data_IF_640722593718
#
_entry.id   IF_640722593718
#
_cell.length_a   1.000
_cell.length_b   1.000
_cell.length_c   1.000
_cell.angle_alpha   90.00
_cell.angle_beta   90.00
_cell.angle_gamma   90.00
#
_symmetry.space_group_name_H-M   'P 1'
#
loop_
_entity.id
_entity.type
_entity.pdbx_description
1 polymer ?
#
# COMPACT_ATOMS: atom_id res chain seq x y z
N UNK A 1 7.86 13.65 -12.62
CA UNK A 1 8.40 13.10 -14.01
C UNK A 1 7.47 12.51 -14.38
N UNK A 2 6.89 12.37 -15.48
CA UNK A 2 5.64 11.02 -16.30
C UNK A 2 5.91 9.97 -15.70
N UNK A 3 5.05 9.14 -15.43
CA UNK A 3 4.81 8.08 -15.20
C UNK A 3 5.89 6.75 -16.29
N UNK A 4 5.73 7.36 -17.51
CA UNK A 4 6.34 6.42 -18.16
C UNK A 4 7.54 6.91 -18.95
N UNK A 5 8.43 7.63 -18.18
CA UNK A 5 9.19 8.12 -18.24
C UNK A 5 10.41 7.37 -17.02
N UNK A 6 9.71 7.61 -16.01
CA UNK A 6 10.35 6.97 -14.47
C UNK A 6 10.64 5.61 -14.81
N UNK A 7 9.37 4.31 -15.26
CA UNK A 7 9.37 3.31 -15.45
C UNK A 7 10.91 2.61 -16.51
N UNK A 8 10.46 3.20 -17.57
CA UNK A 8 11.76 3.46 -18.50
C UNK A 8 12.96 3.60 -17.99
N UNK A 9 13.45 4.53 -17.10
CA UNK A 9 14.57 4.91 -16.33
C UNK A 9 15.01 3.94 -15.00
N UNK A 10 14.11 3.30 -14.30
CA UNK A 10 13.96 2.38 -13.46
C UNK A 10 14.41 1.03 -14.10
N UNK A 11 14.08 0.54 -15.54
CA UNK A 11 14.28 -0.22 -16.16
C UNK A 11 15.90 -0.23 -16.82
N UNK A 12 16.33 0.49 -17.46
CA UNK A 12 17.52 0.89 -17.59
C UNK A 12 18.56 0.59 -16.39
N UNK A 13 17.98 1.20 -15.41
CA UNK A 13 19.02 0.98 -14.09
C UNK A 13 19.49 -0.63 -13.58
N UNK A 14 17.98 -1.18 -13.54
CA UNK A 14 17.95 -2.70 -13.29
C UNK A 14 18.76 -3.75 -14.05
N UNK A 15 18.67 -2.63 -15.44
CA UNK A 15 19.53 -3.44 -16.48
C UNK A 15 20.94 -2.84 -16.21
N UNK A 16 21.74 -2.12 -16.50
CA UNK A 16 22.76 -1.86 -15.73
C UNK A 16 23.18 -2.61 -14.25
N UNK A 17 22.80 -2.87 -13.66
CA UNK A 17 22.99 -3.35 -12.30
C UNK A 17 22.99 -4.78 -12.74
N UNK A 18 22.42 -5.53 -13.73
CA UNK A 18 22.36 -7.01 -13.83
C UNK A 18 20.63 -7.69 -13.34
N UNK A 19 19.93 -6.60 -12.85
CA UNK A 19 18.96 -7.47 -11.95
C UNK A 19 17.92 -7.68 -13.07
N UNK A 20 17.18 -8.65 -13.14
CA UNK A 20 15.78 -8.75 -13.57
C UNK A 20 14.52 -8.89 -12.87
N UNK A 21 13.68 -7.66 -13.44
CA UNK A 21 12.65 -7.27 -12.23
C UNK A 21 11.20 -8.01 -13.19
N UNK A 22 10.21 -8.25 -12.20
CA UNK A 22 8.91 -9.65 -12.57
C UNK A 22 8.05 -8.05 -12.80
N UNK A 23 6.88 -8.44 -13.87
CA UNK A 23 5.86 -7.79 -13.94
C UNK A 23 5.02 -7.08 -12.71
N UNK A 24 4.87 -5.67 -12.57
CA UNK A 24 3.68 -5.25 -11.55
C UNK A 24 4.85 -4.63 -10.95
N UNK A 25 6.74 -4.94 -10.66
CA UNK A 25 6.85 -4.05 -9.42
C UNK A 25 7.84 -3.09 -9.70
N UNK A 26 7.88 -2.25 -11.01
CA UNK A 26 7.94 -0.70 -11.01
C UNK A 26 6.66 0.01 -10.79
N UNK A 27 5.37 -0.20 -11.23
CA UNK A 27 4.60 0.45 -10.29
C UNK A 27 4.07 0.09 -8.79
N UNK A 28 4.98 -1.00 -8.26
CA UNK A 28 4.69 -0.68 -6.63
C UNK A 28 5.99 0.31 -6.30
N UNK A 29 7.06 0.21 -7.22
CA UNK A 29 8.17 0.67 -6.59
C UNK A 29 8.02 2.59 -6.37
N UNK A 30 7.21 2.95 -7.72
CA UNK A 30 6.86 4.33 -8.20
C UNK A 30 5.86 5.00 -6.79
N UNK A 31 4.40 3.88 -6.33
CA UNK A 31 3.87 4.39 -5.57
C UNK A 31 4.72 3.85 -3.99
N UNK A 32 5.63 3.06 -4.00
CA UNK A 32 6.81 3.34 -3.07
C UNK A 32 7.08 4.96 -2.52
N UNK A 33 7.58 5.16 -3.59
CA UNK A 33 8.13 6.61 -3.44
C UNK A 33 7.12 7.57 -3.71
N UNK A 34 5.87 7.55 -3.33
CA UNK A 34 5.40 8.93 -3.10
C UNK A 34 5.34 9.91 -4.10
N UNK A 35 5.27 9.63 -5.24
CA UNK A 35 5.55 10.54 -6.34
C UNK A 35 6.69 11.47 -6.30
N UNK A 36 8.00 11.51 -5.31
CA UNK A 36 8.89 11.82 -5.39
C UNK A 36 10.13 10.79 -6.17
N UNK A 37 11.21 11.39 -7.27
CA UNK A 37 11.87 10.72 -8.08
C UNK A 37 12.90 10.24 -7.21
N UNK A 38 12.94 11.15 -6.35
CA UNK A 38 14.39 10.51 -5.42
C UNK A 38 14.04 9.28 -4.62
N UNK A 39 12.86 9.40 -3.90
CA UNK A 39 12.27 8.50 -2.96
C UNK A 39 11.60 7.17 -3.78
N UNK A 40 11.63 7.53 -5.16
CA UNK A 40 11.82 5.95 -5.58
C UNK A 40 12.80 5.35 -6.11
N UNK A 41 13.70 6.29 -6.54
CA UNK A 41 15.17 5.53 -6.98
C UNK A 41 15.70 5.16 -5.74
N UNK A 42 15.34 5.40 -4.33
CA UNK A 42 15.75 5.00 -3.09
C UNK A 42 15.21 3.33 -2.72
N UNK A 43 14.07 3.45 -3.18
CA UNK A 43 13.08 1.97 -3.17
C UNK A 43 13.44 1.06 -4.18
N UNK A 44 14.29 1.86 -5.29
CA UNK A 44 14.63 1.19 -6.22
C UNK A 44 15.99 0.57 -5.72
N UNK A 45 16.97 1.30 -5.52
CA UNK A 45 18.53 0.88 -5.06
C UNK A 45 18.04 -0.55 -4.05
N UNK A 46 17.15 -0.16 -3.19
CA UNK A 46 17.29 -1.02 -1.51
C UNK A 46 16.46 -2.76 -2.56
N UNK A 47 15.47 -2.57 -3.83
CA UNK A 47 14.94 -4.00 -4.42
C UNK A 47 16.10 -4.67 -4.92
N UNK A 48 17.01 -4.02 -5.54
CA UNK A 48 18.38 -4.32 -6.75
C UNK A 48 19.52 -4.70 -5.21
N UNK A 49 19.70 -4.44 -4.30
CA UNK A 49 20.38 -4.85 -3.19
C UNK A 49 19.97 -6.15 -2.30
N UNK A 50 18.54 -6.26 -2.63
CA UNK A 50 17.54 -7.21 -2.51
C UNK A 50 16.94 -8.65 -2.72
N UNK A 51 17.73 -8.15 -4.45
CA UNK A 51 18.14 -9.36 -5.26
C UNK A 51 18.20 -10.69 -4.85
N UNK A 52 17.89 -12.01 -5.47
CA UNK A 52 18.62 -13.37 -5.29
C UNK A 52 18.73 -13.48 -6.61
N UNK A 53 19.70 -14.24 -7.18
CA UNK A 53 19.99 -14.96 -8.52
C UNK A 53 20.40 -13.83 -9.76
N UNK A 54 20.44 -12.37 -9.10
CA UNK A 54 19.78 -11.65 -9.92
C UNK A 54 18.65 -10.92 -10.40
N UNK A 55 17.48 -11.84 -9.87
CA UNK A 55 16.19 -11.80 -9.92
C UNK A 55 15.14 -11.13 -8.45
N UNK A 56 14.42 -10.30 -8.86
CA UNK A 56 13.27 -9.36 -8.00
C UNK A 56 11.80 -9.72 -8.68
N UNK A 57 11.13 -10.81 -8.15
CA UNK A 57 10.03 -10.61 -8.51
C UNK A 57 9.12 -9.98 -7.75
N UNK A 58 7.63 -10.03 -7.58
CA UNK A 58 6.60 -9.11 -7.09
C UNK A 58 6.20 -9.40 -5.97
N UNK A 59 6.18 -10.75 -5.51
CA UNK A 59 6.22 -10.85 -3.99
C UNK A 59 7.83 -10.78 -3.15
N UNK A 60 8.52 -10.80 -3.46
CA UNK A 60 9.80 -10.32 -3.17
C UNK A 60 9.94 -9.10 -2.83
N UNK A 61 9.67 -8.29 -3.95
CA UNK A 61 9.31 -6.69 -4.01
C UNK A 61 8.67 -5.90 -2.96
N UNK A 62 7.55 -6.52 -2.54
CA UNK A 62 6.58 -6.51 -1.60
C UNK A 62 7.45 -6.85 -0.37
N UNK A 63 7.51 -7.94 0.06
CA UNK A 63 8.18 -7.85 1.31
C UNK A 63 9.67 -7.43 1.47
N UNK A 64 10.39 -6.85 0.19
CA UNK A 64 11.34 -5.80 0.79
C UNK A 64 11.26 -4.62 1.18
N UNK A 65 9.78 -4.02 0.47
CA UNK A 65 9.66 -2.80 0.45
C UNK A 65 8.80 -2.68 1.76
N UNK A 66 8.80 -3.57 2.50
CA UNK A 66 7.85 -3.99 3.66
C UNK A 66 6.13 -3.23 3.44
N UNK A 67 5.90 -3.68 2.30
CA UNK A 67 4.29 -3.19 1.71
C UNK A 67 3.38 -4.52 2.70
N UNK A 68 2.45 -4.11 3.00
CA UNK A 68 1.40 -4.70 3.84
C UNK A 68 0.72 -5.21 2.76
N UNK A 69 1.14 -6.48 2.88
CA UNK A 69 -0.12 -7.78 2.27
C UNK A 69 -1.37 -7.31 1.79
N UNK A 70 -1.75 -6.97 0.30
CA UNK A 70 -2.94 -6.19 0.07
C UNK A 70 -4.26 -7.30 0.68
N UNK A 71 -3.69 -8.42 0.63
CA UNK A 71 -4.89 -9.30 1.95
C UNK A 71 -5.22 -9.29 2.64
N UNK A 72 -4.28 -8.29 3.56
CA UNK A 72 -4.11 -7.98 5.03
C UNK A 72 -4.77 -6.68 5.25
N UNK A 73 -4.71 -5.69 4.24
CA UNK A 73 -5.43 -4.49 3.93
C UNK A 73 -7.42 -5.06 3.75
N UNK A 74 -6.96 -5.97 2.61
CA UNK A 74 -8.64 -6.88 2.75
C UNK A 74 -9.05 -6.92 4.17
N UNK A 75 -8.19 -7.61 5.19
CA UNK A 75 -8.72 -7.95 5.69
C UNK A 75 -9.24 -7.23 6.88
N UNK A 76 -8.37 -6.26 6.72
CA UNK A 76 -8.26 -5.21 7.61
C UNK A 76 -9.89 -4.20 7.59
N UNK A 77 -10.03 -3.47 6.34
CA UNK A 77 -11.09 -3.13 5.47
C UNK A 77 -12.64 -3.81 6.12
N UNK A 78 -12.94 -5.19 5.72
CA UNK A 78 -14.11 -6.38 6.15
C UNK A 78 -14.14 -6.66 7.26
N UNK A 79 -12.94 -6.12 7.96
CA UNK A 79 -13.22 -6.32 9.18
C UNK A 79 -14.07 -5.12 10.14
N UNK A 80 -13.44 -3.72 9.55
CA UNK A 80 -14.01 -2.58 10.06
C UNK A 80 -15.22 -2.53 9.49
N UNK A 81 -15.83 -2.93 8.10
CA UNK A 81 -16.85 -2.81 7.57
C UNK A 81 -18.07 -3.72 8.36
N UNK A 82 -17.35 -4.84 8.53
CA UNK A 82 -18.49 -6.04 9.68
C UNK A 82 -18.55 -5.71 11.02
N UNK A 83 -18.19 -4.02 11.63
CA UNK A 83 -17.78 -3.91 13.10
C UNK A 83 -16.89 -5.15 13.86
N UNK A 84 -16.15 -5.49 13.49
CA UNK A 84 -15.02 -7.02 14.13
C UNK A 84 -14.33 -6.72 14.16
N UNK A 85 -14.44 -5.94 15.57
CA UNK A 85 -13.23 -5.42 16.35
C UNK A 85 -12.22 -6.73 16.66
N UNK A 86 -12.69 -8.10 16.78
CA UNK A 86 -11.72 -9.25 16.55
C UNK A 86 -11.21 -9.24 15.91
N UNK A 87 -11.44 -9.37 14.33
CA UNK A 87 -11.08 -9.08 12.95
C UNK A 87 -9.85 -8.06 13.04
N UNK A 88 -10.44 -7.24 13.66
CA UNK A 88 -9.08 -5.84 13.51
C UNK A 88 -8.20 -5.69 14.13
N UNK A 89 -7.97 -7.06 15.17
CA UNK A 89 -6.98 -6.75 16.81
C UNK A 89 -6.26 -8.27 15.86
N UNK A 90 -6.99 -9.57 15.22
CA UNK A 90 -5.89 -10.22 14.33
C UNK A 90 -5.31 -9.72 13.15
N UNK A 91 -5.68 -8.67 13.17
CA UNK A 91 -4.63 -8.21 11.29
C UNK A 91 -3.48 -7.33 12.12
N UNK A 92 -3.86 -6.81 13.49
CA UNK A 92 -2.80 -5.51 14.45
C UNK A 92 -1.77 -6.90 14.87
N UNK A 93 -2.20 -7.91 15.21
CA UNK A 93 -1.55 -9.23 15.86
C UNK A 93 -0.40 -9.33 14.37
N UNK A 94 -1.09 -9.97 12.95
CA UNK A 94 -0.38 -10.28 12.10
C UNK A 94 1.04 -9.08 11.68
N UNK A 95 0.67 -8.09 11.62
CA UNK A 95 1.69 -6.90 10.93
C UNK A 95 2.60 -6.97 12.19
N UNK A 96 2.23 -7.09 13.69
CA UNK A 96 3.43 -7.49 14.32
C UNK A 96 4.78 -8.58 14.30
N UNK A 97 3.39 -9.50 14.34
CA UNK A 97 4.40 -11.01 14.39
C UNK A 97 4.96 -11.25 12.78
N UNK A 98 4.96 -10.49 12.29
CA UNK A 98 5.78 -11.10 10.14
C UNK A 98 6.49 -9.41 10.57
N UNK A 99 6.70 -8.80 11.38
CA UNK A 99 7.78 -7.50 11.47
C UNK A 99 7.72 -6.73 10.59
N UNK A 100 6.21 -6.28 10.25
CA UNK A 100 5.84 -4.83 9.27
C UNK A 100 5.91 -3.61 10.91
N UNK A 101 6.07 -2.38 9.89
CA UNK A 101 6.41 -1.24 10.65
C UNK A 101 5.03 -1.20 10.93
N UNK A 102 4.08 -0.89 12.09
CA UNK A 102 3.17 -0.52 12.08
C UNK A 102 2.72 1.22 11.70
N UNK A 103 3.58 1.99 11.31
CA UNK A 103 3.07 2.98 10.79
C UNK A 103 3.00 3.17 9.28
N UNK A 104 3.68 1.88 8.85
CA UNK A 104 3.95 1.48 7.52
C UNK A 104 2.64 1.34 7.19
N UNK A 105 1.62 -0.03 7.97
CA UNK A 105 0.50 -0.48 7.52
C UNK A 105 -0.56 0.84 7.92
N UNK A 106 -0.22 1.74 8.62
CA UNK A 106 -1.45 2.78 8.88
C UNK A 106 -1.48 3.46 7.27
N UNK A 107 -0.19 3.71 6.95
CA UNK A 107 -0.13 4.99 5.54
C UNK A 107 -0.86 3.82 4.39
N UNK A 108 -0.29 2.38 4.35
CA UNK A 108 -1.02 1.79 3.45
C UNK A 108 -2.46 1.75 3.80
N UNK A 109 -3.15 1.72 4.82
CA UNK A 109 -4.28 1.85 4.85
C UNK A 109 -5.04 3.05 4.33
N UNK A 110 -4.60 4.41 4.44
CA UNK A 110 -5.14 5.41 4.56
C UNK A 110 -5.08 5.63 2.95
N UNK A 111 -4.03 4.91 2.38
CA UNK A 111 -3.86 4.85 0.80
C UNK A 111 -4.94 3.81 0.08
N UNK A 112 -5.42 2.55 0.93
CA UNK A 112 -6.66 2.13 0.82
C UNK A 112 -7.93 2.58 0.68
N UNK A 113 -8.10 3.26 1.80
CA UNK A 113 -9.52 4.20 2.35
C UNK A 113 -9.92 5.23 1.34
N UNK A 114 -8.80 6.25 0.65
CA UNK A 114 -8.39 7.23 -0.01
C UNK A 114 -9.19 6.17 -1.14
N UNK A 115 -8.38 5.44 -1.95
CA UNK A 115 -9.31 4.94 -3.14
C UNK A 115 -10.11 4.30 -3.41
N UNK A 116 -11.12 3.64 -2.05
CA UNK A 116 -12.48 3.42 -1.49
C UNK A 116 -13.38 4.73 -1.52
N UNK A 117 -12.46 5.58 -0.95
CA UNK A 117 -13.42 7.20 -1.25
C UNK A 117 -13.52 7.08 -2.81
N UNK A 118 -12.49 7.32 -3.23
CA UNK A 118 -12.33 7.68 -4.82
C UNK A 118 -13.41 6.88 -5.54
N UNK A 119 -13.66 5.44 -5.74
CA UNK A 119 -14.36 4.67 -6.17
C UNK A 119 -15.87 5.26 -5.54
N UNK A 120 -16.04 5.21 -4.32
CA UNK A 120 -17.67 5.68 -3.53
C UNK A 120 -18.01 6.49 -4.15
N UNK A 121 -17.59 7.78 -4.64
CA UNK A 121 -17.44 9.44 -5.37
C UNK A 121 -17.76 9.30 -6.61
N UNK A 122 -16.95 8.56 -7.11
CA UNK A 122 -16.25 8.42 -8.90
C UNK A 122 -17.59 7.52 -9.45
N UNK A 123 -17.43 6.49 -8.86
CA UNK A 123 -17.85 4.95 -9.47
C UNK A 123 -16.77 4.86 -10.91
N UNK A 124 -17.45 4.78 -11.96
CA UNK A 124 -17.23 4.11 -13.07
C UNK A 124 -15.54 5.06 -13.55
N UNK A 125 -16.02 6.74 -13.13
CA UNK A 125 -14.63 7.59 -13.49
C UNK A 125 -13.80 7.58 -12.22
N UNK A 126 -13.96 6.18 -11.33
CA UNK A 126 -12.24 6.47 -10.74
C UNK A 126 -10.57 5.91 -11.15
N UNK A 127 -10.84 5.56 -12.38
CA UNK A 127 -10.11 4.87 -12.77
C UNK A 127 -8.44 5.58 -13.08
N UNK A 128 -8.80 6.58 -13.75
CA UNK A 128 -7.85 7.93 -14.07
C UNK A 128 -6.86 8.09 -12.54
N UNK A 129 -7.53 7.83 -11.47
CA UNK A 129 -7.63 8.98 -10.12
C UNK A 129 -6.53 7.48 -9.34
N UNK A 130 -7.06 5.91 -9.79
CA UNK A 130 -6.87 5.22 -9.23
C UNK A 130 -5.41 4.54 -9.41
N UNK A 131 -4.82 4.25 -10.66
CA UNK A 131 -3.63 3.93 -11.39
C UNK A 131 -4.32 2.56 -11.73
N UNK A 132 -3.41 1.80 -12.45
CA UNK A 132 -3.71 0.70 -12.97
C UNK A 132 -3.52 -0.56 -12.43
N UNK A 133 -4.75 -1.10 -11.75
CA UNK A 133 -5.06 -2.17 -10.82
C UNK A 133 -5.71 -3.26 -11.80
N UNK A 134 -4.75 -4.48 -11.15
CA UNK A 134 -5.91 -6.00 -11.67
C UNK A 134 -7.62 -5.60 -11.19
N UNK A 135 -7.95 -6.50 -12.12
CA UNK A 135 -9.16 -6.78 -12.42
C UNK A 135 -10.25 -7.07 -10.72
N UNK A 136 -9.79 -8.31 -10.43
CA UNK A 136 -10.20 -8.57 -9.05
C UNK A 136 -9.77 -7.88 -8.19
N UNK A 137 -8.87 -7.27 -8.12
CA UNK A 137 -8.26 -6.30 -6.56
C UNK A 137 -9.55 -5.10 -6.63
N UNK A 138 -9.95 -4.50 -8.41
CA UNK A 138 -10.85 -3.85 -8.47
C UNK A 138 -12.22 -3.77 -7.92
N UNK A 139 -12.72 -5.34 -8.17
CA UNK A 139 -14.56 -5.62 -8.01
C UNK A 139 -14.29 -5.57 -6.55
N UNK A 140 -12.88 -6.10 -5.78
CA UNK A 140 -13.32 -6.18 -4.42
C UNK A 140 -13.17 -4.86 -3.56
N UNK A 141 -12.78 -4.18 -4.06
CA UNK A 141 -12.49 -2.40 -3.76
C UNK A 141 -13.71 -1.99 -3.67
N UNK A 142 -14.65 -2.29 -5.15
CA UNK A 142 -15.67 -1.66 -5.34
C UNK A 142 -16.85 -2.24 -4.65
N UNK A 143 -16.95 -3.52 -3.91
CA UNK A 143 -17.56 -4.35 -2.97
C UNK A 143 -17.60 -3.55 -1.28
N UNK A 144 -16.19 -3.05 -1.17
CA UNK A 144 -15.84 -2.52 0.16
C UNK A 144 -16.22 -0.88 0.18
N UNK A 145 -15.97 -0.34 -1.22
CA UNK A 145 -16.32 1.01 -0.94
C UNK A 145 -18.16 1.27 -1.18
N UNK A 146 -18.92 0.14 -1.29
CA UNK A 146 -20.02 0.32 -1.32
C UNK A 146 -20.97 -0.43 -0.47
N UNK A 147 -19.97 -1.00 0.58
CA UNK A 147 -20.48 -1.91 2.10
C UNK A 147 -20.59 -0.55 3.41
N UNK A 148 -18.94 0.07 2.55
CA UNK A 148 -18.98 1.22 3.89
C UNK A 148 -19.58 2.53 3.57
N UNK A 149 -19.67 2.87 2.50
CA UNK A 149 -20.33 4.22 1.81
C UNK A 149 -19.18 5.22 1.58
N UNK A 150 -19.57 6.31 1.24
CA UNK A 150 -18.39 7.63 1.10
C UNK A 150 -18.54 8.09 2.32
N UNK A 151 -19.37 8.18 3.58
CA UNK A 151 -19.53 8.89 4.45
C UNK A 151 -18.98 8.42 5.39
N UNK A 152 -18.76 6.81 5.53
CA UNK A 152 -18.01 6.37 6.53
C UNK A 152 -15.98 6.20 6.38
N UNK A 153 -16.36 6.38 5.07
CA UNK A 153 -15.01 6.18 3.75
C UNK A 153 -14.04 7.11 4.17
N UNK A 154 -14.65 8.42 4.69
CA UNK A 154 -14.06 9.97 4.61
C UNK A 154 -13.49 9.83 6.30
N UNK A 155 -14.69 9.48 7.39
CA UNK A 155 -14.30 9.51 8.84
C UNK A 155 -13.33 8.31 9.36
N UNK A 156 -13.27 7.40 8.29
CA UNK A 156 -12.32 6.63 8.72
C UNK A 156 -10.19 6.91 8.41
N UNK A 157 -10.53 7.61 6.52
CA UNK A 157 -10.00 7.86 6.55
C UNK A 157 -9.15 9.28 7.24
N UNK A 158 -9.68 10.28 7.85
CA UNK A 158 -9.51 11.36 8.39
C UNK A 158 -9.18 10.93 10.46
N UNK A 159 -9.75 9.56 10.76
CA UNK A 159 -9.08 9.20 12.00
C UNK A 159 -7.49 8.13 11.67
N UNK A 160 -7.58 7.50 10.51
CA UNK A 160 -6.56 7.12 9.99
C UNK A 160 -5.45 8.21 9.93
N UNK A 161 -5.39 9.45 9.22
CA UNK A 161 -4.52 10.51 9.28
C UNK A 161 -4.16 10.87 10.13
N UNK A 162 -5.25 11.23 11.08
CA UNK A 162 -4.82 11.58 12.81
C UNK A 162 -4.21 10.56 13.46
N UNK A 163 -3.98 9.42 13.12
CA UNK A 163 -3.47 8.70 14.46
C UNK A 163 -1.42 8.35 14.10
N UNK A 164 -1.98 8.45 12.28
CA UNK A 164 -0.73 8.41 11.34
C UNK A 164 0.51 9.70 12.23
N UNK A 165 -0.46 10.35 11.96
CA UNK A 165 0.52 11.72 12.80
C UNK A 165 0.70 11.92 14.28
N UNK A 166 -0.38 10.48 14.65
CA UNK A 166 0.23 10.57 16.13
C UNK A 166 1.27 9.70 16.38
N UNK A 167 1.62 8.70 15.43
CA UNK A 167 2.83 7.57 15.46
C UNK A 167 4.33 8.29 15.58
N UNK A 168 4.45 9.75 14.97
CA UNK A 168 5.24 10.18 14.62
C UNK A 168 6.32 10.43 15.89
N UNK A 169 7.01 9.85 16.34
CA UNK A 169 8.04 9.84 17.77
C UNK A 169 7.12 9.47 19.01
N UNK A 170 6.31 8.80 18.57
CA UNK A 170 5.28 7.59 19.72
C UNK A 170 6.50 6.60 20.51
N UNK A 171 6.36 6.07 21.68
CA UNK A 171 7.02 5.77 22.30
C UNK A 171 6.73 4.40 21.93
N UNK A 172 5.54 3.55 21.64
CA UNK A 172 5.18 2.70 20.82
C UNK A 172 3.86 3.17 19.67
N UNK A 173 4.50 2.46 18.63
CA UNK A 173 3.57 2.68 17.33
C UNK A 173 2.56 1.57 17.41
N UNK A 174 2.83 0.49 18.07
CA UNK A 174 1.65 -0.72 18.25
C UNK A 174 0.72 -0.21 18.87
N UNK A 175 0.60 0.54 20.11
CA UNK A 175 -0.40 0.76 20.78
C UNK A 175 -1.60 1.91 20.54
N UNK A 176 -0.96 2.70 19.32
CA UNK A 176 -1.23 3.60 18.82
C UNK A 176 -2.34 3.25 17.23
N UNK A 177 -1.52 1.84 17.26
CA UNK A 177 -2.32 1.56 15.81
C UNK A 177 -3.42 0.65 16.86
N UNK A 178 -3.47 -0.08 17.86
CA UNK A 178 -4.46 -0.66 18.90
C UNK A 178 -5.94 0.33 18.86
N UNK A 179 -5.39 1.57 19.22
CA UNK A 179 -6.41 2.59 19.91
C UNK A 179 -7.42 3.32 18.44
#
# INVERSE_FOLDING_TARGET
>A
MPPDILDGYLAHLCQAEGVQVGPGVFPLVTRAGGGSVRDTLSVMDQLIGGAVDGEVDYQRAVALLGYTDTTMLDQCVDAIAGADGAGVFRVVDRVIASGHDPRRFVEDLLQRLRDLLVIALAGAEAGPALGSLPADELERMEVQARTLGSGALSRYADMTAQALTQMVGATSPRLQLEL
#
